data_IF_361508583581
#
_entry.id   IF_361508583581
#
_cell.length_a   1.000
_cell.length_b   1.000
_cell.length_c   1.000
_cell.angle_alpha   90.00
_cell.angle_beta   90.00
_cell.angle_gamma   90.00
#
_symmetry.space_group_name_H-M   'P 1'
#
loop_
_entity.id
_entity.type
_entity.pdbx_description
1 polymer ?
#
# COMPACT_ATOMS: atom_id res chain seq x y z
N UNK A 1 -25.03 33.17 28.21
CA UNK A 1 -23.98 32.14 28.88
C UNK A 1 -23.72 30.94 28.03
N UNK A 2 -25.04 29.79 27.56
CA UNK A 2 -24.34 29.23 26.92
C UNK A 2 -24.85 29.40 25.08
N UNK A 3 -25.55 30.16 24.60
CA UNK A 3 -25.68 31.07 23.79
C UNK A 3 -24.02 31.83 23.39
N UNK A 4 -23.55 32.87 24.19
CA UNK A 4 -22.59 33.35 24.06
C UNK A 4 -21.15 32.70 23.58
N UNK A 5 -21.00 31.38 24.57
CA UNK A 5 -20.19 30.66 24.06
C UNK A 5 -20.16 29.43 23.33
N UNK A 6 -21.46 29.51 22.56
CA UNK A 6 -21.41 28.48 21.36
C UNK A 6 -21.15 29.47 20.44
N UNK A 7 -21.36 30.73 20.04
CA UNK A 7 -20.98 31.28 18.83
C UNK A 7 -19.55 31.98 18.81
N UNK A 8 -18.64 32.35 20.24
CA UNK A 8 -17.83 32.29 20.17
C UNK A 8 -16.70 31.07 19.45
N UNK A 9 -17.47 30.07 20.20
CA UNK A 9 -16.35 28.52 19.66
C UNK A 9 -16.68 28.61 18.07
N UNK A 10 -17.77 28.57 17.20
CA UNK A 10 -17.76 29.29 15.88
C UNK A 10 -17.11 29.93 15.02
N UNK A 11 -17.29 31.26 16.05
CA UNK A 11 -15.91 32.28 15.31
C UNK A 11 -14.54 31.95 15.79
N UNK A 12 -14.34 31.09 16.72
CA UNK A 12 -12.94 30.89 17.00
C UNK A 12 -12.47 29.59 15.49
N UNK A 13 -13.81 28.89 15.28
CA UNK A 13 -13.41 27.31 14.58
C UNK A 13 -13.10 28.43 13.06
N UNK A 14 -14.26 29.19 12.60
CA UNK A 14 -13.68 29.90 11.35
C UNK A 14 -12.53 30.39 11.14
N UNK A 15 -12.60 31.74 12.39
CA UNK A 15 -10.61 32.13 12.38
C UNK A 15 -9.67 30.94 12.21
N UNK A 16 -9.83 29.96 12.58
CA UNK A 16 -8.89 28.73 12.39
C UNK A 16 -9.27 27.98 10.90
N UNK A 17 -10.22 28.32 10.37
CA UNK A 17 -10.22 27.93 8.61
C UNK A 17 -11.35 26.72 8.39
N UNK A 18 -11.93 26.73 9.84
CA UNK A 18 -12.78 25.73 9.51
C UNK A 18 -14.26 26.35 8.50
N UNK A 19 -14.75 25.57 7.77
CA UNK A 19 -15.89 26.01 6.73
C UNK A 19 -17.15 24.92 7.44
N UNK A 20 -18.26 25.73 6.98
CA UNK A 20 -19.52 25.34 7.68
C UNK A 20 -19.65 24.86 6.43
N UNK A 21 -20.21 23.32 6.88
CA UNK A 21 -20.77 22.34 5.71
C UNK A 21 -22.32 22.53 5.68
N UNK A 22 -22.93 21.94 7.43
CA UNK A 22 -24.52 22.21 6.92
C UNK A 22 -24.72 22.17 8.56
N UNK A 23 -25.84 23.12 8.65
CA UNK A 23 -26.96 22.71 10.12
C UNK A 23 -28.18 21.06 10.10
N UNK A 24 -28.10 20.41 11.26
CA UNK A 24 -28.81 20.03 11.86
C UNK A 24 -30.01 20.17 13.03
N UNK A 25 -30.81 20.28 12.85
CA UNK A 25 -31.13 20.30 14.05
C UNK A 25 -30.18 21.72 15.30
N UNK A 26 -30.36 20.93 16.29
CA UNK A 26 -29.26 22.15 17.52
C UNK A 26 -27.94 22.28 17.05
N UNK A 27 -27.57 21.25 15.98
CA UNK A 27 -25.99 20.75 15.78
C UNK A 27 -25.62 21.95 14.48
N UNK A 28 -24.12 22.85 14.17
CA UNK A 28 -23.61 23.17 13.26
C UNK A 28 -22.05 21.86 12.94
N UNK A 29 -22.20 21.61 11.80
CA UNK A 29 -21.36 21.40 11.58
C UNK A 29 -20.46 21.70 10.72
N UNK A 30 -19.07 21.59 10.84
CA UNK A 30 -17.74 22.26 10.18
C UNK A 30 -16.68 20.84 9.48
N UNK A 31 -16.25 21.73 8.21
CA UNK A 31 -15.01 21.07 8.05
C UNK A 31 -13.71 21.66 8.08
N UNK A 32 -12.74 21.33 7.93
CA UNK A 32 -11.61 21.48 7.12
C UNK A 32 -10.70 20.52 6.33
N UNK A 33 -10.07 20.95 5.59
CA UNK A 33 -8.91 19.81 4.45
C UNK A 33 -7.50 20.18 5.09
N UNK A 34 -7.00 19.12 5.41
CA UNK A 34 -5.45 18.86 5.76
C UNK A 34 -4.85 18.00 4.04
N UNK A 35 -3.92 18.42 3.93
CA UNK A 35 -2.79 17.67 2.96
C UNK A 35 -1.98 16.99 4.00
N UNK A 36 -1.93 15.72 3.60
CA UNK A 36 -1.09 14.62 4.27
C UNK A 36 -0.71 13.90 2.87
N UNK A 37 0.31 13.50 3.07
CA UNK A 37 1.26 12.82 2.35
C UNK A 37 1.06 13.15 0.58
N UNK A 38 0.48 14.33 0.04
CA UNK A 38 0.26 14.58 -1.19
C UNK A 38 -1.16 14.39 -1.43
N UNK A 39 -2.42 13.82 -0.21
CA UNK A 39 -3.72 13.25 -0.40
C UNK A 39 -4.31 14.49 0.36
N UNK A 40 -5.79 14.65 0.07
CA UNK A 40 -6.41 15.07 0.84
C UNK A 40 -6.95 14.45 1.61
N UNK A 41 -6.96 14.75 3.17
CA UNK A 41 -8.09 14.32 4.23
C UNK A 41 -8.50 15.41 4.73
N UNK A 42 -10.08 15.03 4.72
CA UNK A 42 -11.08 16.01 5.54
C UNK A 42 -11.43 15.82 6.78
N UNK A 43 -11.70 16.73 7.78
CA UNK A 43 -12.16 16.34 9.20
C UNK A 43 -13.39 17.24 9.08
N UNK A 44 -14.18 16.91 9.91
CA UNK A 44 -15.71 16.80 10.14
C UNK A 44 -15.63 17.11 11.76
N UNK A 45 -15.70 18.27 12.38
CA UNK A 45 -16.41 18.53 13.59
C UNK A 45 -18.10 18.96 13.55
N UNK A 46 -18.90 18.76 14.66
CA UNK A 46 -20.08 19.75 15.16
C UNK A 46 -20.10 20.43 16.55
N UNK A 47 -20.97 21.49 16.50
CA UNK A 47 -20.80 22.10 17.73
C UNK A 47 -22.64 22.08 17.91
N UNK A 48 -22.42 22.24 19.22
CA UNK A 48 -23.96 22.06 19.54
C UNK A 48 -24.39 23.25 20.42
N UNK A 49 -25.53 23.67 19.71
CA UNK A 49 -26.37 24.93 20.32
C UNK A 49 -26.65 25.23 21.88
N UNK A 50 -27.35 23.90 22.48
CA UNK A 50 -27.30 23.46 24.03
C UNK A 50 -26.61 23.16 24.77
N UNK A 51 -25.74 22.20 24.00
CA UNK A 51 -24.33 21.88 25.01
C UNK A 51 -22.78 22.19 23.99
N UNK A 52 -22.59 23.86 24.82
CA UNK A 52 -21.57 24.24 23.42
C UNK A 52 -20.24 23.72 23.45
N UNK A 53 -19.60 22.53 22.94
CA UNK A 53 -18.51 21.73 23.08
C UNK A 53 -18.39 21.53 21.46
N UNK A 54 -17.19 21.00 21.29
CA UNK A 54 -16.71 20.78 19.61
C UNK A 54 -16.83 18.91 20.01
N UNK A 55 -17.27 18.89 19.07
CA UNK A 55 -17.61 17.14 18.91
C UNK A 55 -16.53 17.15 17.63
N UNK A 56 -15.32 16.20 17.68
CA UNK A 56 -14.73 15.75 16.46
C UNK A 56 -15.54 14.26 16.34
N UNK A 57 -15.75 14.31 14.87
CA UNK A 57 -16.95 13.15 14.32
C UNK A 57 -16.09 11.90 13.58
N UNK A 58 -15.45 12.92 12.28
CA UNK A 58 -14.76 11.74 12.04
C UNK A 58 -13.62 12.40 10.84
N UNK A 59 -12.50 11.55 10.65
CA UNK A 59 -11.57 11.94 9.39
C UNK A 59 -11.82 11.39 7.82
N UNK A 60 -12.37 12.01 7.15
CA UNK A 60 -12.30 10.95 5.55
C UNK A 60 -10.77 11.26 4.56
N UNK A 61 -10.40 10.04 4.42
CA UNK A 61 -9.56 10.27 3.75
C UNK A 61 -9.60 9.77 2.38
N UNK A 62 -9.25 10.33 1.59
CA UNK A 62 -9.45 9.74 -0.23
C UNK A 62 -8.29 9.52 -0.94
N UNK A 63 -8.06 8.12 0.04
CA UNK A 63 -6.89 7.43 -0.77
C UNK A 63 -7.19 7.38 -2.27
N UNK A 64 -5.57 7.53 -3.45
CA UNK A 64 -5.97 7.37 -4.54
C UNK A 64 -6.27 5.89 -5.15
N UNK A 65 -6.18 4.53 -4.17
CA UNK A 65 -6.15 3.16 -4.39
C UNK A 65 -6.74 2.50 -2.97
N UNK A 66 -7.80 1.63 -3.74
CA UNK A 66 -8.36 0.61 -2.37
C UNK A 66 -7.36 0.23 -2.17
N UNK A 67 -5.51 -0.36 -2.26
CA UNK A 67 -4.46 -0.60 -1.28
C UNK A 67 -4.60 0.48 0.24
N UNK A 68 -4.49 1.39 -0.31
CA UNK A 68 -3.76 2.54 0.78
C UNK A 68 -5.38 2.43 1.85
N UNK A 69 -6.66 2.09 0.83
CA UNK A 69 -7.49 2.43 1.57
C UNK A 69 -7.71 1.34 2.39
N UNK A 70 -7.29 0.20 1.81
CA UNK A 70 -7.03 -1.01 2.71
C UNK A 70 -6.08 -1.34 4.35
N UNK A 71 -4.85 -0.52 3.59
CA UNK A 71 -3.69 -0.33 4.95
C UNK A 71 -4.32 0.46 5.67
N UNK A 72 -4.78 1.85 5.26
CA UNK A 72 -5.84 2.65 6.96
C UNK A 72 -6.67 2.05 7.55
N UNK A 73 -7.61 1.06 6.66
CA UNK A 73 -8.35 0.46 7.46
C UNK A 73 -7.94 -0.38 8.83
N UNK A 74 -7.04 -1.04 8.19
CA UNK A 74 -6.12 -2.27 8.58
C UNK A 74 -5.34 -1.67 10.23
N UNK A 75 -4.69 -0.44 9.92
CA UNK A 75 -3.97 0.09 10.67
C UNK A 75 -5.08 0.76 12.02
N UNK A 76 -5.96 1.09 11.31
CA UNK A 76 -7.42 1.38 12.55
C UNK A 76 -8.34 0.63 12.94
N UNK A 77 -8.07 -0.50 11.93
CA UNK A 77 -9.38 -1.07 12.91
C UNK A 77 -10.34 -1.11 12.57
N UNK A 78 -11.53 -1.65 13.61
CA UNK A 78 -12.64 -1.55 13.82
C UNK A 78 -13.28 0.13 13.85
N UNK A 79 -12.08 1.52 14.06
CA UNK A 79 -12.74 2.49 14.14
C UNK A 79 -12.21 3.11 12.70
N UNK A 80 -12.53 2.29 11.68
CA UNK A 80 -12.62 2.71 10.19
C UNK A 80 -13.31 2.21 9.75
N UNK A 81 -14.15 3.18 9.15
CA UNK A 81 -14.79 2.62 8.02
C UNK A 81 -14.60 2.92 6.40
N UNK A 82 -14.23 1.92 5.27
CA UNK A 82 -14.18 1.94 3.69
C UNK A 82 -14.93 1.99 2.74
N UNK A 83 -15.65 3.10 2.40
CA UNK A 83 -16.82 3.15 1.68
C UNK A 83 -16.39 3.40 0.59
N UNK A 84 -17.00 3.24 -0.32
CA UNK A 84 -16.94 2.93 -1.97
C UNK A 84 -18.16 3.83 -3.01
N UNK A 85 -17.23 4.79 -3.69
CA UNK A 85 -18.59 5.14 -3.89
C UNK A 85 -18.01 5.44 -5.68
N UNK A 86 -18.54 5.79 -6.90
CA UNK A 86 -18.70 5.41 -8.08
C UNK A 86 -17.68 5.96 -8.90
N UNK A 87 -17.19 7.06 -7.97
CA UNK A 87 -15.80 7.55 -9.00
C UNK A 87 -14.26 7.81 -7.56
N UNK A 88 -14.58 6.90 -6.61
CA UNK A 88 -13.81 7.43 -5.42
C UNK A 88 -13.92 6.50 -4.54
N UNK A 89 -12.75 6.61 -3.50
CA UNK A 89 -12.35 5.60 -2.70
C UNK A 89 -12.30 6.64 -0.88
N UNK A 90 -13.42 6.71 -0.19
CA UNK A 90 -13.48 7.35 1.21
C UNK A 90 -12.72 6.09 2.28
N UNK A 91 -12.06 6.43 3.12
CA UNK A 91 -11.93 5.72 4.64
C UNK A 91 -11.69 6.53 5.70
N UNK A 92 -13.23 6.36 6.50
CA UNK A 92 -13.94 7.17 7.13
C UNK A 92 -13.50 6.81 8.98
N UNK A 93 -12.22 7.54 9.04
CA UNK A 93 -11.93 7.33 10.96
C UNK A 93 -13.02 7.83 11.88
N UNK A 94 -13.74 7.01 12.52
CA UNK A 94 -14.14 7.77 13.57
C UNK A 94 -13.44 8.03 14.56
N UNK A 95 -14.12 9.17 14.92
CA UNK A 95 -13.36 10.00 16.05
C UNK A 95 -14.94 10.11 17.10
N UNK A 96 -15.03 9.71 18.39
CA UNK A 96 -16.46 10.25 19.02
C UNK A 96 -15.62 10.86 20.42
N UNK A 97 -14.55 11.68 20.24
CA UNK A 97 -14.17 12.90 20.87
C UNK A 97 -14.38 14.77 21.68
N UNK A 98 -14.44 14.35 22.38
CA UNK A 98 -15.32 16.15 22.62
C UNK A 98 -14.26 16.98 23.05
N UNK A 99 -14.56 18.09 22.89
CA UNK A 99 -13.22 19.24 23.23
C UNK A 99 -13.88 20.49 23.85
N UNK A 100 -13.40 21.07 24.63
CA UNK A 100 -13.93 22.56 25.53
C UNK A 100 -12.80 23.84 24.31
N UNK A 101 -12.10 23.52 23.67
CA UNK A 101 -11.61 24.96 23.12
C UNK A 101 -11.13 24.24 21.56
N UNK A 102 -10.89 25.21 20.74
CA UNK A 102 -10.34 25.00 19.27
C UNK A 102 -8.90 24.56 19.65
N UNK A 103 -8.10 24.53 20.26
CA UNK A 103 -6.19 24.27 20.49
C UNK A 103 -6.65 22.90 20.69
N UNK A 104 -7.22 22.31 22.12
CA UNK A 104 -6.90 21.01 22.09
C UNK A 104 -7.59 20.03 21.05
N UNK A 105 -8.16 20.91 20.27
CA UNK A 105 -9.22 20.29 19.20
C UNK A 105 -7.83 19.87 18.30
N UNK A 106 -6.78 21.09 17.66
CA UNK A 106 -6.03 21.02 16.89
C UNK A 106 -4.69 20.13 16.98
N UNK A 107 -4.27 20.67 18.08
CA UNK A 107 -3.07 19.55 18.95
C UNK A 107 -3.51 17.89 18.81
N UNK A 108 -4.81 17.75 18.77
CA UNK A 108 -5.19 16.21 18.50
C UNK A 108 -5.83 15.94 17.19
N UNK A 109 -5.73 16.98 16.15
CA UNK A 109 -6.06 16.88 15.01
C UNK A 109 -4.57 16.01 14.62
N UNK A 110 -3.26 17.33 14.90
CA UNK A 110 -1.77 17.01 14.40
C UNK A 110 -1.30 15.77 14.95
N UNK A 111 -1.76 15.22 16.47
CA UNK A 111 -1.14 14.36 16.80
C UNK A 111 -1.34 12.82 15.72
N UNK A 112 -2.91 12.87 15.50
CA UNK A 112 -3.86 11.68 14.43
C UNK A 112 -3.26 11.82 13.41
N UNK A 113 -2.83 13.15 12.63
CA UNK A 113 -2.06 13.03 11.41
C UNK A 113 -0.57 12.79 11.19
N UNK A 114 -0.36 12.91 12.15
CA UNK A 114 1.38 12.30 12.55
C UNK A 114 1.70 11.01 12.59
N UNK A 115 0.42 10.49 13.24
CA UNK A 115 0.80 9.35 13.59
C UNK A 115 0.82 7.95 12.58
N UNK A 116 -0.63 8.92 11.20
CA UNK A 116 -1.14 8.18 10.28
C UNK A 116 -0.01 8.41 9.13
N UNK A 117 1.22 9.45 9.27
CA UNK A 117 2.31 10.23 8.60
C UNK A 117 3.73 8.75 8.89
N UNK A 118 3.43 8.50 10.22
CA UNK A 118 4.64 8.08 10.42
C UNK A 118 4.29 6.40 9.89
N UNK A 119 2.76 5.49 9.85
CA UNK A 119 2.82 4.63 9.55
C UNK A 119 2.38 4.15 8.32
N UNK A 120 2.11 5.34 7.21
CA UNK A 120 2.14 4.97 5.86
C UNK A 120 3.79 5.39 5.44
N UNK A 121 4.26 6.06 5.77
CA UNK A 121 5.90 5.93 5.58
C UNK A 121 6.62 5.10 5.71
N UNK A 122 6.00 4.30 7.21
CA UNK A 122 6.60 2.52 6.86
C UNK A 122 6.44 1.73 5.61
N UNK A 123 5.26 1.98 5.44
CA UNK A 123 4.93 1.03 4.43
C UNK A 123 5.12 1.57 3.03
N UNK A 124 5.92 3.22 2.55
CA UNK A 124 5.95 3.50 1.74
C UNK A 124 7.46 3.05 1.50
N UNK A 125 8.47 3.20 2.31
CA UNK A 125 9.68 2.81 2.25
C UNK A 125 10.31 1.52 2.28
N UNK A 126 9.13 0.35 2.66
CA UNK A 126 9.60 -1.03 2.74
C UNK A 126 9.25 -1.25 0.95
N UNK A 127 8.23 -0.54 0.57
CA UNK A 127 8.41 -1.00 -0.87
C UNK A 127 9.39 -0.48 -1.89
N UNK A 128 9.73 0.79 -1.26
CA UNK A 128 10.88 1.42 -2.49
C UNK A 128 12.16 0.93 -2.23
N UNK A 129 12.37 0.39 -1.34
CA UNK A 129 13.75 -0.45 -0.95
C UNK A 129 13.29 -1.50 -1.63
N UNK A 130 12.63 -2.49 -1.66
CA UNK A 130 12.17 -3.55 -2.56
C UNK A 130 12.35 -3.21 -3.93
N UNK A 131 11.50 -2.20 -4.45
CA UNK A 131 11.86 -1.57 -5.46
C UNK A 131 13.51 -1.72 -6.22
N UNK A 132 14.24 -1.11 -5.03
CA UNK A 132 15.62 -0.74 -5.10
C UNK A 132 16.49 -1.81 -5.46
N UNK A 133 15.93 -2.97 -4.23
CA UNK A 133 16.86 -3.94 -4.11
C UNK A 133 16.32 -4.72 -5.93
N UNK A 134 15.28 -5.22 -6.14
CA UNK A 134 15.03 -5.83 -7.32
C UNK A 134 16.09 -5.28 -8.42
N UNK A 135 15.58 -4.12 -8.37
CA UNK A 135 16.34 -3.60 -9.43
C UNK A 135 18.34 -3.53 -9.26
N UNK A 136 18.37 -3.20 -8.25
CA UNK A 136 19.65 -3.47 -8.32
C UNK A 136 20.36 -4.90 -8.63
N UNK A 137 19.54 -6.22 -8.25
CA UNK A 137 19.61 -7.53 -8.95
C UNK A 137 19.79 -7.45 -10.55
N UNK A 138 19.14 -6.39 -11.28
CA UNK A 138 19.19 -6.68 -12.57
C UNK A 138 17.58 -7.00 -12.78
N UNK A 139 16.56 -7.10 -11.87
CA UNK A 139 15.81 -7.11 -12.61
C UNK A 139 14.54 -5.61 -13.04
N UNK A 140 14.00 -5.94 -14.43
CA UNK A 140 13.12 -4.34 -15.13
C UNK A 140 12.22 -4.43 -14.10
N UNK A 141 12.24 -3.90 -13.31
CA UNK A 141 10.95 -3.96 -12.02
C UNK A 141 9.41 -2.72 -12.69
N UNK A 142 8.67 -3.20 -12.81
CA UNK A 142 7.54 -1.68 -13.27
C UNK A 142 6.31 -1.98 -12.52
N UNK A 143 5.69 -0.78 -11.91
CA UNK A 143 4.32 -1.16 -11.72
C UNK A 143 2.90 -1.14 -12.72
N UNK A 144 1.99 -2.21 -12.29
CA UNK A 144 1.08 -2.15 -13.15
C UNK A 144 -0.50 -2.12 -12.05
N UNK A 145 -1.31 -1.48 -12.25
CA UNK A 145 -2.08 -1.09 -11.66
C UNK A 145 -1.74 -1.94 -9.69
N UNK A 146 -2.57 -2.50 -9.03
CA UNK A 146 -1.86 -2.75 -8.14
C UNK A 146 -0.82 -3.77 -7.49
N UNK A 147 -0.26 -3.89 -8.53
CA UNK A 147 0.39 -5.44 -8.86
C UNK A 147 2.14 -4.93 -9.29
N UNK A 148 3.14 -5.38 -8.23
CA UNK A 148 4.36 -5.40 -8.43
C UNK A 148 4.93 -6.58 -9.62
N UNK A 149 5.17 -5.54 -11.10
CA UNK A 149 5.62 -6.97 -11.92
C UNK A 149 7.00 -6.98 -12.12
N UNK A 150 7.92 -7.47 -12.67
CA UNK A 150 9.37 -7.72 -12.95
C UNK A 150 9.45 -8.39 -14.00
N UNK A 151 10.67 -8.34 -14.68
CA UNK A 151 10.93 -8.97 -16.04
C UNK A 151 12.97 -9.09 -16.16
N UNK A 152 12.72 -10.46 -16.61
CA UNK A 152 14.82 -10.49 -16.69
C UNK A 152 14.44 -11.66 -17.84
N UNK A 153 15.25 -10.89 -18.24
CA UNK A 153 16.01 -12.06 -19.79
C UNK A 153 17.32 -12.79 -19.35
N UNK A 154 17.46 -13.73 -19.33
CA UNK A 154 18.52 -14.75 -18.74
C UNK A 154 19.50 -15.46 -20.38
N UNK A 155 20.38 -15.43 -20.85
CA UNK A 155 20.60 -16.81 -21.70
C UNK A 155 21.37 -17.79 -21.31
N UNK A 156 20.72 -18.63 -21.30
CA UNK A 156 21.39 -19.96 -21.34
C UNK A 156 22.22 -20.84 -22.02
N UNK A 157 22.41 -21.46 -21.75
CA UNK A 157 23.49 -22.28 -22.53
C UNK A 157 23.25 -22.84 -23.73
N UNK A 158 22.21 -23.04 -24.35
CA UNK A 158 21.35 -23.34 -25.33
C UNK A 158 19.88 -22.78 -25.50
N UNK A 159 19.84 -21.80 -25.10
CA UNK A 159 17.92 -21.31 -25.26
C UNK A 159 17.98 -19.85 -24.46
N UNK A 160 17.28 -18.96 -24.20
CA UNK A 160 17.20 -17.56 -24.08
C UNK A 160 16.02 -18.09 -23.20
N UNK A 161 15.92 -17.60 -22.01
CA UNK A 161 15.04 -17.74 -20.91
C UNK A 161 14.65 -16.57 -20.53
N UNK A 162 13.43 -16.29 -20.82
CA UNK A 162 12.67 -14.46 -20.26
C UNK A 162 11.29 -14.92 -19.09
N UNK A 163 11.51 -14.51 -17.76
CA UNK A 163 10.83 -14.77 -16.93
C UNK A 163 9.96 -12.77 -16.87
N UNK A 164 8.74 -13.35 -16.93
CA UNK A 164 8.05 -12.44 -16.20
C UNK A 164 7.52 -13.15 -14.95
N UNK A 165 7.58 -11.70 -14.13
CA UNK A 165 7.24 -12.13 -12.74
C UNK A 165 6.04 -11.46 -11.98
N UNK A 166 4.98 -11.61 -11.17
CA UNK A 166 4.45 -10.55 -10.69
C UNK A 166 4.05 -10.92 -9.13
N UNK A 167 4.38 -9.67 -8.48
CA UNK A 167 4.39 -9.83 -6.74
C UNK A 167 3.06 -9.45 -6.39
N UNK A 168 2.06 -9.83 -5.47
CA UNK A 168 0.78 -9.88 -4.95
C UNK A 168 0.87 -10.01 -3.94
N UNK A 169 0.96 -9.43 -2.71
CA UNK A 169 1.10 -9.88 -0.94
C UNK A 169 2.11 -10.54 -0.59
N UNK A 170 1.76 -12.00 -0.62
CA UNK A 170 2.37 -13.09 0.21
C UNK A 170 2.68 -13.86 -1.03
N UNK A 171 2.72 -13.85 -2.03
CA UNK A 171 2.86 -14.72 -3.44
C UNK A 171 3.74 -14.17 -4.15
N UNK A 172 4.70 -15.06 -5.06
CA UNK A 172 5.57 -14.77 -6.55
C UNK A 172 4.68 -15.87 -7.79
N UNK A 173 4.35 -14.78 -8.16
CA UNK A 173 3.63 -15.49 -9.74
C UNK A 173 4.86 -15.51 -10.73
N UNK A 174 5.73 -16.77 -11.46
CA UNK A 174 6.32 -16.59 -12.43
C UNK A 174 5.31 -17.38 -13.75
N UNK A 175 5.71 -16.24 -14.86
CA UNK A 175 5.04 -16.89 -16.55
C UNK A 175 6.92 -16.56 -16.85
N UNK A 176 7.71 -17.66 -17.45
CA UNK A 176 8.77 -18.62 -17.98
C UNK A 176 8.59 -18.83 -19.32
N UNK A 177 9.41 -17.86 -20.09
CA UNK A 177 9.16 -18.50 -21.70
C UNK A 177 10.80 -18.97 -21.87
N UNK A 178 10.92 -20.28 -22.08
CA UNK A 178 12.34 -20.97 -23.10
C UNK A 178 11.92 -21.18 -24.05
N UNK A 179 13.35 -19.73 -24.98
CA UNK A 179 13.08 -20.16 -26.46
C UNK A 179 14.55 -20.79 -27.03
N UNK A 180 15.00 -21.49 -27.93
CA UNK A 180 15.63 -22.58 -28.19
C UNK A 180 15.46 -23.95 -27.86
N UNK A 181 16.50 -24.43 -27.50
CA UNK A 181 16.59 -25.71 -27.04
C UNK A 181 15.72 -26.56 -25.70
N UNK A 182 14.71 -27.17 -26.04
CA UNK A 182 14.06 -27.55 -24.82
C UNK A 182 14.59 -28.35 -23.65
N UNK A 183 15.85 -29.07 -23.80
CA UNK A 183 16.29 -29.64 -22.68
C UNK A 183 16.88 -28.78 -21.30
N UNK A 184 16.61 -27.52 -21.78
CA UNK A 184 17.01 -26.29 -20.98
C UNK A 184 15.69 -26.50 -19.69
N UNK A 185 14.73 -26.61 -20.20
CA UNK A 185 12.97 -26.44 -19.56
C UNK A 185 13.07 -27.40 -18.21
N UNK A 186 13.94 -28.73 -18.74
CA UNK A 186 14.20 -29.61 -17.70
C UNK A 186 14.55 -29.10 -16.34
N UNK A 187 15.85 -28.65 -16.50
CA UNK A 187 16.94 -27.64 -15.48
C UNK A 187 16.23 -26.79 -14.99
N UNK A 188 15.51 -25.83 -15.82
CA UNK A 188 14.83 -24.90 -15.13
C UNK A 188 13.70 -25.25 -13.62
N UNK A 189 13.00 -25.96 -14.65
CA UNK A 189 11.90 -26.95 -13.52
C UNK A 189 12.41 -27.66 -12.26
N UNK A 190 13.98 -28.07 -12.41
CA UNK A 190 14.07 -28.21 -11.30
C UNK A 190 14.65 -27.08 -10.46
N UNK A 191 15.74 -25.92 -10.86
CA UNK A 191 15.85 -24.90 -9.75
C UNK A 191 14.78 -24.44 -9.33
N UNK A 192 13.64 -23.62 -10.05
CA UNK A 192 11.98 -23.30 -9.61
C UNK A 192 11.49 -24.29 -8.44
N UNK A 193 11.54 -25.88 -8.58
CA UNK A 193 11.29 -27.03 -7.41
C UNK A 193 12.38 -26.30 -6.37
N UNK A 194 13.29 -26.55 -6.60
CA UNK A 194 14.60 -26.53 -5.24
C UNK A 194 14.34 -25.00 -4.77
N UNK A 195 14.03 -24.23 -5.26
CA UNK A 195 13.60 -22.96 -4.44
C UNK A 195 11.89 -22.59 -3.93
N UNK A 196 11.01 -23.65 -4.21
CA UNK A 196 9.92 -24.34 -3.62
C UNK A 196 9.10 -23.05 -3.89
N UNK A 197 9.50 -22.77 -5.68
CA UNK A 197 7.81 -23.23 -6.55
C UNK A 197 7.00 -23.68 -6.81
N UNK A 198 5.55 -24.05 -6.75
CA UNK A 198 4.95 -24.81 -7.83
C UNK A 198 4.66 -24.46 -8.94
N UNK A 199 4.98 -25.72 -9.80
CA UNK A 199 4.67 -25.20 -11.40
C UNK A 199 2.93 -26.12 -11.27
N UNK A 200 2.28 -24.72 -11.83
CA UNK A 200 1.06 -24.51 -11.74
C UNK A 200 0.52 -24.66 -13.61
N UNK A 201 1.67 -24.50 -14.17
CA UNK A 201 1.25 -24.99 -16.01
C UNK A 201 2.63 -24.80 -16.85
N UNK A 202 2.54 -26.05 -17.32
CA UNK A 202 3.24 -26.22 -18.51
C UNK A 202 3.07 -27.14 -19.51
N UNK A 203 3.32 -26.01 -20.31
CA UNK A 203 3.23 -26.48 -22.37
C UNK A 203 4.58 -26.58 -22.80
N UNK A 204 4.96 -27.08 -23.52
CA UNK A 204 6.40 -27.72 -24.72
C UNK A 204 5.33 -27.69 -26.14
N UNK A 205 6.01 -26.90 -26.89
CA UNK A 205 6.03 -26.62 -28.45
C UNK A 205 7.19 -26.55 -28.98
N UNK A 206 7.50 -26.82 -30.14
CA UNK A 206 8.66 -27.42 -30.58
C UNK A 206 9.33 -25.91 -31.03
N UNK A 207 10.54 -26.03 -30.00
CA UNK A 207 11.58 -25.24 -29.63
C UNK A 207 11.26 -23.72 -28.79
N UNK A 208 10.20 -24.05 -28.04
CA UNK A 208 9.44 -23.29 -27.29
C UNK A 208 8.92 -23.83 -25.75
N UNK A 209 9.51 -23.97 -24.88
CA UNK A 209 8.38 -24.05 -23.42
C UNK A 209 8.21 -22.73 -22.63
N UNK A 210 6.72 -22.90 -22.10
CA UNK A 210 6.07 -22.40 -21.30
C UNK A 210 5.99 -22.59 -20.06
N UNK A 211 6.60 -22.22 -18.97
CA UNK A 211 6.04 -23.25 -17.32
C UNK A 211 5.39 -21.39 -16.27
N UNK A 212 4.76 -21.83 -15.96
CA UNK A 212 3.98 -20.84 -14.75
C UNK A 212 4.69 -21.89 -13.60
N UNK A 213 5.06 -20.82 -12.69
CA UNK A 213 4.94 -21.54 -11.53
C UNK A 213 4.73 -20.71 -9.96
N UNK A 214 4.64 -20.68 -9.26
CA UNK A 214 4.20 -19.87 -7.80
C UNK A 214 4.66 -20.28 -6.89
N UNK A 215 5.00 -19.25 -5.76
CA UNK A 215 5.52 -19.89 -4.58
C UNK A 215 5.05 -18.83 -3.46
N UNK A 216 4.38 -19.17 -2.30
CA UNK A 216 4.47 -18.00 -1.14
C UNK A 216 5.27 -18.01 -0.45
N UNK A 217 5.48 -16.73 0.43
CA UNK A 217 6.63 -16.07 1.59
C UNK A 217 5.82 -15.38 2.47
N UNK A 218 6.54 -15.30 3.36
CA UNK A 218 6.34 -14.80 4.98
C UNK A 218 6.50 -13.06 4.92
N UNK A 219 7.35 -12.38 4.34
CA UNK A 219 7.82 -11.35 4.41
C UNK A 219 8.70 -10.46 3.02
N UNK A 220 8.72 -9.61 3.10
CA UNK A 220 9.39 -8.94 1.96
C UNK A 220 11.05 -9.57 1.37
N UNK A 221 11.52 -9.55 2.84
CA UNK A 221 12.92 -9.78 2.31
C UNK A 221 13.59 -11.18 1.89
N UNK A 222 12.25 -11.95 2.25
CA UNK A 222 12.17 -13.21 1.63
C UNK A 222 11.59 -13.56 0.37
N UNK A 223 10.71 -12.69 -0.01
CA UNK A 223 10.53 -12.91 -1.53
C UNK A 223 11.80 -12.11 -2.32
N UNK A 224 12.58 -11.07 -1.92
CA UNK A 224 14.18 -10.62 -2.43
C UNK A 224 14.54 -11.86 -2.94
N UNK A 225 14.85 -12.61 -1.55
CA UNK A 225 16.20 -13.64 -1.31
C UNK A 225 15.75 -14.92 -2.24
N UNK A 226 14.49 -15.31 -2.74
CA UNK A 226 13.63 -16.22 -3.49
C UNK A 226 14.31 -15.55 -4.80
N UNK A 227 13.99 -14.01 -5.65
CA UNK A 227 14.36 -13.96 -6.83
C UNK A 227 15.92 -13.83 -7.04
N UNK A 228 16.24 -13.58 -6.05
CA UNK A 228 18.19 -13.34 -6.16
C UNK A 228 18.62 -14.70 -6.39
N UNK A 229 18.33 -15.60 -5.52
CA UNK A 229 18.68 -17.31 -5.50
C UNK A 229 18.63 -17.78 -6.76
N UNK A 230 16.95 -17.32 -7.19
CA UNK A 230 16.67 -18.02 -8.88
C UNK A 230 17.76 -17.36 -9.96
N UNK A 231 18.02 -16.28 -9.59
CA UNK A 231 18.81 -15.13 -10.59
C UNK A 231 20.27 -15.92 -10.70
N UNK A 232 21.25 -16.19 -9.26
CA UNK A 232 22.24 -16.26 -9.11
C UNK A 232 22.34 -18.19 -9.89
N UNK A 233 21.41 -18.60 -9.48
CA UNK A 233 21.32 -20.47 -9.63
C UNK A 233 21.29 -20.45 -11.39
N UNK A 234 20.37 -19.72 -12.03
CA UNK A 234 20.04 -19.48 -13.62
C UNK A 234 21.50 -18.59 -14.31
N UNK A 235 21.99 -17.99 -13.63
CA UNK A 235 24.05 -17.45 -14.18
C UNK A 235 24.48 -18.20 -13.91
N UNK A 236 24.46 -19.51 -13.26
CA UNK A 236 25.59 -19.98 -12.71
C UNK A 236 26.34 -19.51 -11.69
N UNK A 237 26.13 -18.42 -10.55
CA UNK A 237 26.60 -17.52 -9.25
C UNK A 237 26.46 -18.53 -8.59
N UNK A 238 27.79 -18.84 -7.70
CA UNK A 238 27.07 -19.59 -6.31
C UNK A 238 27.41 -18.75 -5.23
N UNK A 239 27.09 -18.86 -4.32
CA UNK A 239 26.45 -18.07 -3.16
C UNK A 239 27.97 -17.61 -2.47
N UNK A 240 29.19 -18.47 -2.79
CA UNK A 240 30.59 -17.95 -1.86
C UNK A 240 31.34 -16.39 -1.58
N UNK A 241 30.32 -15.63 -2.94
CA UNK A 241 30.89 -14.57 -3.00
C UNK A 241 30.51 -13.04 -2.12
N UNK A 242 29.66 -13.32 -1.20
CA UNK A 242 28.76 -12.25 -0.12
C UNK A 242 29.41 -12.55 1.20
N UNK A 243 30.10 -13.10 1.30
CA UNK A 243 30.45 -13.30 2.93
C UNK A 243 31.82 -12.63 2.95
N UNK A 244 32.35 -11.31 2.72
CA UNK A 244 33.65 -10.79 3.78
C UNK A 244 33.22 -9.35 3.60
#
# INVERSE_FOLDING_TARGET
>A
MSEEKFYELLDSLEKSGWKLSHKSGSEVYLMREYSLLGHKCSVAVSVNEKSPEISLRYFVFRPSSIKLAKALKEIFSDYAAVVRREDRIDVMLLADEIYSDVNELEDRIDEVLDEIRKEVSKVKVEVIDFLSNLMKEGFLVYRSESRLKFRKVFSLPKATLRIEGNIDKNTITLDLFIIGDESEAEKVKKILSELGFTIVKDLVSSGIASIKATTFYTDIDSAVNTLVSLRDTLEGKSRQQYIT
#
